data_IF_554186196494
#
_entry.id   IF_554186196494
#
_cell.length_a   1.000
_cell.length_b   1.000
_cell.length_c   1.000
_cell.angle_alpha   90.00
_cell.angle_beta   90.00
_cell.angle_gamma   90.00
#
_symmetry.space_group_name_H-M   'P 1'
#
loop_
_entity.id
_entity.type
_entity.pdbx_description
1 polymer ?
#
# COMPACT_ATOMS: atom_id res chain seq x y z
N UNK A 1 27.19 17.68 -1.77
CA UNK A 1 26.19 17.41 -2.52
C UNK A 1 25.73 16.12 -1.73
N UNK A 2 24.46 16.04 -1.76
CA UNK A 2 23.82 14.35 -1.30
C UNK A 2 22.98 14.19 -2.31
N UNK A 3 22.89 12.96 -2.98
CA UNK A 3 22.91 12.50 -3.62
C UNK A 3 21.70 11.99 -3.14
N UNK A 4 20.24 12.61 -3.79
CA UNK A 4 18.80 12.31 -3.71
C UNK A 4 18.63 11.96 -5.40
N UNK A 5 18.37 10.31 -4.92
CA UNK A 5 18.08 9.63 -6.22
C UNK A 5 16.62 9.66 -6.27
N UNK A 6 15.59 10.82 -6.73
CA UNK A 6 13.98 11.18 -7.46
C UNK A 6 13.89 9.79 -7.64
N UNK A 7 12.42 9.63 -7.01
CA UNK A 7 11.52 7.98 -7.43
C UNK A 7 10.46 9.01 -8.39
N UNK A 8 10.18 8.82 -9.60
CA UNK A 8 9.00 8.89 -10.20
C UNK A 8 8.40 7.94 -11.02
N UNK A 9 7.02 8.52 -11.27
CA UNK A 9 6.14 7.65 -11.80
C UNK A 9 5.96 7.78 -13.11
N UNK A 10 6.51 6.76 -14.31
CA UNK A 10 6.01 6.60 -15.41
C UNK A 10 5.24 5.54 -16.09
N UNK A 11 3.81 6.46 -17.09
CA UNK A 11 3.72 5.53 -17.38
C UNK A 11 4.21 5.08 -19.11
N UNK A 12 3.80 3.85 -19.11
CA UNK A 12 4.38 3.02 -20.47
C UNK A 12 3.02 2.49 -21.22
N UNK A 13 2.84 2.52 -22.22
CA UNK A 13 1.67 1.83 -22.87
C UNK A 13 1.85 0.75 -23.59
N UNK A 14 1.71 -0.27 -23.50
CA UNK A 14 2.20 -1.46 -23.90
C UNK A 14 2.47 -1.62 -25.34
N UNK A 15 1.77 -1.07 -26.22
CA UNK A 15 2.27 -1.53 -27.55
C UNK A 15 2.99 0.23 -28.02
N UNK A 16 3.60 0.62 -26.98
CA UNK A 16 4.69 1.86 -27.46
C UNK A 16 5.78 1.97 -26.30
N UNK A 17 6.35 0.65 -26.39
CA UNK A 17 7.22 0.85 -24.77
C UNK A 17 8.17 1.83 -24.99
N UNK A 18 8.91 2.33 -25.59
CA UNK A 18 9.60 3.36 -26.20
C UNK A 18 8.85 4.85 -25.85
N UNK A 19 8.43 4.73 -25.47
CA UNK A 19 7.40 5.99 -25.48
C UNK A 19 7.04 6.57 -23.92
N UNK A 20 7.90 6.44 -22.55
CA UNK A 20 7.37 6.53 -21.50
C UNK A 20 7.06 8.65 -21.43
N UNK A 21 5.85 8.46 -20.20
CA UNK A 21 5.45 9.88 -20.17
C UNK A 21 5.60 9.98 -18.53
N UNK A 22 5.95 10.99 -17.83
CA UNK A 22 5.29 11.48 -16.66
C UNK A 22 4.23 11.37 -15.93
N UNK A 23 3.47 10.40 -15.01
CA UNK A 23 2.51 9.87 -14.36
C UNK A 23 2.16 11.66 -13.67
N UNK A 24 3.21 12.06 -13.18
CA UNK A 24 3.35 13.22 -12.75
C UNK A 24 4.21 14.21 -12.62
N UNK A 25 3.78 15.10 -13.00
CA UNK A 25 4.85 16.49 -12.83
C UNK A 25 5.30 16.79 -11.94
N UNK A 26 6.21 16.56 -10.80
CA UNK A 26 6.17 16.63 -9.57
C UNK A 26 7.84 16.86 -8.63
N UNK A 27 8.48 17.49 -7.86
CA UNK A 27 9.85 17.52 -7.54
C UNK A 27 9.73 16.51 -6.31
N UNK A 28 8.99 15.79 -5.65
CA UNK A 28 8.93 14.79 -4.97
C UNK A 28 9.25 13.83 -5.31
N UNK A 29 9.39 12.27 -4.48
CA UNK A 29 9.45 11.25 -5.20
C UNK A 29 8.07 10.81 -4.81
N UNK A 30 7.72 9.70 -5.76
CA UNK A 30 6.54 9.19 -5.88
C UNK A 30 7.26 7.69 -6.14
N UNK A 31 6.47 6.84 -5.58
CA UNK A 31 6.87 5.39 -5.45
C UNK A 31 4.94 4.15 -4.98
N UNK A 32 4.79 2.86 -4.95
CA UNK A 32 4.27 2.00 -5.50
C UNK A 32 3.16 2.64 -5.97
N UNK A 33 2.98 2.90 -7.15
CA UNK A 33 1.67 2.82 -8.04
C UNK A 33 1.00 2.23 -8.15
N UNK A 34 -0.59 2.07 -8.26
CA UNK A 34 -1.38 1.09 -8.44
C UNK A 34 -2.37 1.49 -8.75
N UNK A 35 -2.99 1.09 -10.10
CA UNK A 35 -4.58 1.15 -11.14
C UNK A 35 -5.32 0.81 -9.71
N UNK A 36 -6.33 1.49 -9.88
CA UNK A 36 -7.54 0.73 -9.81
C UNK A 36 -8.44 -0.41 -10.47
N UNK A 37 -9.00 -1.38 -10.09
CA UNK A 37 -9.44 -2.57 -10.56
C UNK A 37 -10.02 -2.01 -11.75
N UNK A 38 -11.22 -0.67 -11.71
CA UNK A 38 -12.17 -0.52 -12.85
C UNK A 38 -11.19 0.88 -14.23
N UNK A 39 -9.69 1.07 -13.55
CA UNK A 39 -8.85 1.78 -14.43
C UNK A 39 -9.32 3.74 -13.93
N UNK A 40 -10.23 4.10 -13.02
CA UNK A 40 -10.76 5.30 -12.71
C UNK A 40 -9.56 6.24 -12.22
N UNK A 41 -8.89 5.60 -10.86
CA UNK A 41 -8.07 5.96 -10.48
C UNK A 41 -6.73 5.64 -10.49
N UNK A 42 -5.69 6.13 -9.68
CA UNK A 42 -4.18 5.63 -9.21
C UNK A 42 -4.07 6.20 -7.70
N UNK A 43 -3.41 4.72 -7.14
CA UNK A 43 -2.77 4.76 -5.72
C UNK A 43 -1.17 5.28 -5.86
N UNK A 44 -0.63 6.02 -5.19
CA UNK A 44 0.26 5.88 -5.02
C UNK A 44 0.75 6.42 -3.42
N UNK A 45 2.03 6.40 -3.36
CA UNK A 45 3.04 7.19 -2.32
C UNK A 45 3.79 8.52 -2.70
N UNK A 46 3.88 9.35 -2.04
CA UNK A 46 4.68 10.64 -2.52
C UNK A 46 5.23 11.31 -1.21
N UNK A 47 6.40 11.70 -1.49
CA UNK A 47 7.07 12.18 0.47
C UNK A 47 6.82 13.66 0.23
N UNK A 48 5.90 14.32 -0.59
CA UNK A 48 5.63 15.55 -0.76
C UNK A 48 4.70 16.72 0.43
N UNK A 49 5.04 15.59 1.76
CA UNK A 49 4.51 16.30 2.78
C UNK A 49 5.29 16.62 4.08
N UNK A 50 6.25 15.78 3.64
CA UNK A 50 7.81 15.96 4.00
C UNK A 50 7.52 14.39 4.72
N UNK A 51 7.09 13.58 4.33
CA UNK A 51 6.90 11.48 4.36
C UNK A 51 5.88 11.24 3.42
N UNK A 52 6.36 9.87 3.16
CA UNK A 52 5.62 9.09 2.49
C UNK A 52 4.12 8.69 2.88
N UNK A 53 3.10 9.76 2.11
CA UNK A 53 1.97 9.64 2.25
C UNK A 53 1.42 8.94 1.23
N UNK A 54 -0.10 8.51 1.56
CA UNK A 54 -0.95 7.32 0.20
C UNK A 54 -1.47 8.71 -0.24
N UNK A 55 -1.86 8.82 -1.66
CA UNK A 55 -2.57 9.69 -2.18
C UNK A 55 -3.50 8.78 -3.24
N UNK A 56 -4.71 9.72 -3.73
CA UNK A 56 -5.22 8.71 -4.58
C UNK A 56 -5.34 9.43 -5.40
N UNK A 57 -5.62 9.96 -6.90
CA UNK A 57 -6.22 10.49 -7.90
C UNK A 57 -6.77 10.49 -9.05
N UNK A 58 -7.64 10.48 -9.79
CA UNK A 58 -8.33 9.91 -11.06
C UNK A 58 -7.24 10.06 -12.04
N UNK A 59 -7.54 9.16 -12.63
CA UNK A 59 -6.76 8.62 -14.24
C UNK A 59 -7.77 8.26 -15.19
N UNK A 60 -7.83 8.33 -16.80
CA UNK A 60 -6.71 9.30 -16.83
C UNK A 60 -6.79 10.90 -17.52
N UNK A 61 -7.84 11.18 -16.53
CA UNK A 61 -8.60 12.69 -16.37
C UNK A 61 -7.63 13.29 -15.39
N UNK A 62 -8.14 15.00 -15.58
CA UNK A 62 -7.93 15.98 -14.30
C UNK A 62 -9.13 15.53 -13.07
N UNK A 63 -8.15 16.31 -11.98
CA UNK A 63 -8.82 16.11 -11.06
C UNK A 63 -8.32 16.04 -9.55
N UNK A 64 -8.94 16.74 -8.65
CA UNK A 64 -8.42 16.89 -7.15
C UNK A 64 -7.88 15.27 -6.80
N UNK A 65 -6.44 15.27 -6.63
CA UNK A 65 -5.97 14.38 -5.68
C UNK A 65 -5.96 14.14 -4.11
N UNK A 66 -6.80 13.48 -3.69
CA UNK A 66 -7.14 13.03 -2.11
C UNK A 66 -5.62 12.45 -1.37
N UNK A 67 -5.84 13.14 -0.26
CA UNK A 67 -4.13 12.54 1.12
C UNK A 67 -5.55 11.70 1.46
N UNK A 68 -4.83 10.21 1.68
CA UNK A 68 -5.23 9.47 2.38
C UNK A 68 -5.06 9.62 3.87
N UNK A 69 -3.64 9.01 3.87
CA UNK A 69 -2.66 9.27 5.24
C UNK A 69 -2.02 10.35 6.01
N UNK A 70 -2.20 10.39 6.91
CA UNK A 70 -1.32 11.76 8.00
C UNK A 70 0.14 10.88 8.48
N UNK A 71 0.34 9.51 8.72
CA UNK A 71 0.91 8.77 9.60
C UNK A 71 1.78 8.12 9.05
N UNK A 72 2.05 8.30 7.95
CA UNK A 72 2.78 7.48 7.05
C UNK A 72 2.47 6.00 6.06
N UNK A 73 2.87 6.27 5.22
CA UNK A 73 2.07 4.93 4.48
C UNK A 73 2.95 4.24 3.21
N UNK A 74 3.03 2.87 3.15
CA UNK A 74 3.73 2.35 1.72
C UNK A 74 2.74 0.87 1.18
N UNK A 75 3.22 0.65 0.15
CA UNK A 75 2.41 -0.65 -0.60
C UNK A 75 0.75 -0.22 -0.42
N UNK A 76 0.49 0.44 -1.70
CA UNK A 76 -1.03 0.41 -1.38
C UNK A 76 -1.42 -1.28 -2.39
N UNK A 77 -2.41 -1.33 -1.92
CA UNK A 77 -3.63 -2.20 -2.59
C UNK A 77 -5.06 -2.47 -2.88
N UNK A 78 -5.44 -2.03 -3.78
CA UNK A 78 -6.74 -2.05 -4.60
C UNK A 78 -7.50 -3.54 -3.98
N UNK A 79 -8.73 -3.13 -3.46
CA UNK A 79 -9.61 -4.51 -3.60
C UNK A 79 -10.02 -4.59 -5.05
N UNK A 80 -10.25 -6.41 -5.36
CA UNK A 80 -10.43 -6.23 -6.74
C UNK A 80 -12.77 -6.79 -6.82
N UNK A 81 -12.49 -6.64 -5.51
CA UNK A 81 -14.30 -6.99 -5.37
C UNK A 81 -14.97 -5.61 -4.89
N UNK A 82 -13.97 -4.76 -4.13
CA UNK A 82 -15.23 -3.93 -3.36
C UNK A 82 -14.39 -2.43 -3.86
N UNK A 83 -15.27 -1.59 -2.90
CA UNK A 83 -14.42 -0.33 -2.79
C UNK A 83 -13.73 0.19 -1.44
N UNK A 84 -12.67 -0.75 -1.32
CA UNK A 84 -11.70 -0.60 -0.81
C UNK A 84 -10.54 -0.86 -0.82
N UNK A 85 -9.34 0.26 -0.26
CA UNK A 85 -7.69 0.28 -0.50
C UNK A 85 -6.99 -0.26 0.68
N UNK A 86 -6.14 -0.98 0.54
CA UNK A 86 -5.72 -0.93 2.13
C UNK A 86 -3.96 -0.80 1.52
N UNK A 87 -3.23 -0.29 2.55
CA UNK A 87 -2.06 -0.07 2.67
C UNK A 87 -1.03 -0.74 3.50
N UNK A 88 0.03 -0.71 3.90
CA UNK A 88 1.06 -0.62 5.08
C UNK A 88 1.29 0.78 5.89
N UNK A 89 1.38 0.39 7.16
CA UNK A 89 1.24 1.78 7.72
C UNK A 89 2.86 1.99 8.23
N UNK A 90 3.67 2.91 7.90
CA UNK A 90 4.99 3.22 8.07
C UNK A 90 4.80 3.72 9.59
N UNK A 91 4.20 3.88 10.60
CA UNK A 91 3.76 4.51 11.89
C UNK A 91 4.57 3.07 12.61
N UNK A 92 5.01 3.28 13.99
CA UNK A 92 5.58 2.36 15.08
C UNK A 92 5.35 0.35 15.05
N UNK A 93 4.08 0.30 14.44
CA UNK A 93 3.57 -1.34 14.39
C UNK A 93 3.44 -1.89 13.19
N UNK A 94 3.83 -1.10 11.87
CA UNK A 94 3.84 -2.39 10.76
C UNK A 94 2.43 -2.53 10.62
N UNK A 95 1.53 -1.97 10.88
CA UNK A 95 0.37 -2.24 10.45
C UNK A 95 -0.07 -2.21 9.24
N UNK A 96 -1.32 -3.20 8.64
CA UNK A 96 -1.96 -2.85 7.81
C UNK A 96 -3.94 -2.69 7.87
N UNK A 97 -4.04 -1.50 6.98
CA UNK A 97 -4.72 -0.73 7.27
C UNK A 97 -5.55 -0.66 6.33
N UNK A 98 -7.27 -0.92 6.68
CA UNK A 98 -8.05 -0.71 5.24
C UNK A 98 -8.43 0.48 4.97
N UNK A 99 -9.35 1.27 4.21
CA UNK A 99 -9.56 2.46 3.87
C UNK A 99 -10.62 2.17 2.60
N UNK A 100 -12.09 1.78 2.97
CA UNK A 100 -12.92 1.96 2.52
C UNK A 100 -13.46 3.18 2.07
N UNK A 101 -14.32 3.55 0.48
CA UNK A 101 -14.01 4.86 0.01
C UNK A 101 -15.62 4.64 -0.74
N UNK A 102 -15.70 5.59 -1.11
CA UNK A 102 -17.16 6.39 -1.75
C UNK A 102 -16.73 7.12 -3.11
N UNK A 103 -17.45 7.05 -4.44
CA UNK A 103 -17.30 7.96 -5.17
C UNK A 103 -18.43 8.59 -5.82
N UNK A 104 -18.48 10.25 -5.38
CA UNK A 104 -19.29 10.84 -6.04
C UNK A 104 -19.07 11.75 -6.55
N UNK A 105 -19.89 11.73 -8.00
CA UNK A 105 -19.41 11.89 -9.58
C UNK A 105 -18.07 11.67 -9.61
N UNK A 106 -16.98 12.55 -9.84
CA UNK A 106 -15.98 12.68 -9.78
C UNK A 106 -14.69 12.86 -8.57
N UNK A 107 -15.44 12.30 -7.51
CA UNK A 107 -14.85 12.60 -6.34
C UNK A 107 -14.30 11.85 -5.67
N UNK A 108 -13.37 11.44 -4.89
CA UNK A 108 -12.91 10.10 -4.11
C UNK A 108 -12.70 10.50 -2.71
N UNK A 109 -13.83 10.07 -2.15
CA UNK A 109 -14.37 10.10 -0.46
C UNK A 109 -13.92 9.20 0.16
N UNK A 110 -12.81 8.94 1.02
CA UNK A 110 -12.09 8.22 2.28
C UNK A 110 -12.88 7.81 2.93
N UNK A 111 -13.26 7.18 3.63
CA UNK A 111 -14.08 6.08 4.93
C UNK A 111 -12.43 6.67 6.01
N UNK A 112 -12.90 6.47 6.97
CA UNK A 112 -12.49 6.32 8.41
C UNK A 112 -11.34 5.09 7.69
N UNK A 113 -10.07 4.91 8.30
CA UNK A 113 -9.47 4.13 8.08
C UNK A 113 -8.85 2.89 9.41
N UNK A 114 -9.30 1.97 9.04
CA UNK A 114 -9.31 0.80 10.05
C UNK A 114 -8.29 0.02 9.74
N UNK A 115 -7.83 -0.07 11.24
CA UNK A 115 -6.53 -1.33 11.38
C UNK A 115 -7.43 -2.80 11.24
N UNK A 116 -6.50 -3.51 10.16
CA UNK A 116 -6.83 -4.73 9.61
C UNK A 116 -5.95 -6.06 11.25
N UNK A 117 -4.38 -5.53 10.76
CA UNK A 117 -3.70 -6.31 11.91
C UNK A 117 -2.56 -6.07 11.79
N UNK A 118 -1.57 -6.16 12.82
CA UNK A 118 0.04 -5.62 12.71
C UNK A 118 0.68 -7.31 12.44
N UNK A 119 2.25 -6.98 12.97
CA UNK A 119 3.16 -7.93 12.20
C UNK A 119 4.30 -7.61 11.85
N UNK A 120 5.51 -8.63 12.25
CA UNK A 120 6.36 -9.04 11.60
C UNK A 120 6.85 -9.10 9.95
N UNK A 121 5.80 -8.01 9.24
CA UNK A 121 6.18 -8.48 7.63
C UNK A 121 7.41 -7.72 7.05
N UNK A 122 8.11 -8.36 6.57
CA UNK A 122 9.49 -8.17 5.63
C UNK A 122 8.77 -6.82 4.22
N UNK A 123 9.59 -5.93 3.97
CA UNK A 123 9.70 -4.78 2.95
C UNK A 123 10.84 -5.25 1.72
N UNK A 124 10.44 -5.34 0.83
CA UNK A 124 11.43 -5.63 -0.75
C UNK A 124 12.23 -4.15 -0.86
N UNK A 125 11.59 -3.28 -0.34
CA UNK A 125 12.18 -2.33 -0.97
C UNK A 125 10.91 -1.53 -2.47
N UNK A 126 10.89 -1.89 -3.19
CA UNK A 126 10.82 -0.61 -4.25
C UNK A 126 9.45 -0.89 -4.96
N UNK A 127 8.70 -2.19 -4.68
CA UNK A 127 7.74 -3.05 -4.77
C UNK A 127 6.64 -3.56 -3.98
N UNK A 128 5.60 -3.54 -4.12
CA UNK A 128 4.32 -3.81 -3.08
C UNK A 128 4.95 -5.12 -2.42
N UNK A 129 5.44 -6.03 -1.13
CA UNK A 129 6.02 -7.34 -0.79
C UNK A 129 4.81 -7.86 -0.37
N UNK A 130 3.26 -8.01 -0.47
CA UNK A 130 1.97 -8.83 -0.13
C UNK A 130 1.27 -8.74 -0.88
N UNK A 131 0.30 -9.56 -1.11
CA UNK A 131 -0.86 -9.53 -1.68
C UNK A 131 -2.27 -9.71 -1.27
N UNK A 132 -3.46 -9.34 -1.83
CA UNK A 132 -4.79 -10.24 -1.45
C UNK A 132 -5.73 -10.92 -2.24
N UNK A 133 -6.08 -12.49 -1.85
CA UNK A 133 -6.67 -13.32 -2.81
C UNK A 133 -8.00 -12.23 -2.89
N UNK A 134 -9.03 -12.89 -3.81
CA UNK A 134 -10.36 -12.40 -4.21
C UNK A 134 -11.37 -12.71 -2.67
N UNK A 135 -10.83 -13.42 -2.39
CA UNK A 135 -11.82 -14.29 -0.66
C UNK A 135 -11.40 -13.46 0.31
N UNK A 136 -10.20 -12.59 0.12
CA UNK A 136 -9.99 -11.66 1.40
C UNK A 136 -8.56 -12.42 2.32
N UNK A 137 -8.10 -13.03 1.72
CA UNK A 137 -6.84 -13.57 2.65
C UNK A 137 -6.01 -13.30 2.02
N UNK A 138 -4.58 -12.72 3.05
CA UNK A 138 -3.82 -11.86 2.87
C UNK A 138 -2.40 -13.15 2.69
N UNK A 139 -1.51 -12.17 2.00
CA UNK A 139 -0.25 -12.96 1.39
C UNK A 139 1.19 -12.62 2.05
N UNK A 140 1.05 -12.81 3.10
CA UNK A 140 2.39 -11.63 3.43
C UNK A 140 3.71 -12.25 3.95
N UNK A 141 5.02 -12.32 3.63
CA UNK A 141 5.88 -12.30 4.20
C UNK A 141 6.60 -12.02 5.55
N UNK A 142 6.95 -13.10 5.97
CA UNK A 142 7.54 -12.80 7.72
C UNK A 142 9.32 -13.36 7.71
N UNK A 143 9.70 -12.69 7.74
CA UNK A 143 11.16 -12.83 8.11
C UNK A 143 11.02 -13.70 8.76
N UNK A 144 12.29 -14.81 8.92
CA UNK A 144 12.90 -15.67 10.13
C UNK A 144 13.41 -15.14 11.13
N UNK A 145 12.99 -15.33 12.64
CA UNK A 145 13.69 -14.60 13.73
C UNK A 145 15.32 -15.00 13.44
N UNK A 146 15.94 -13.93 13.00
CA UNK A 146 17.46 -13.56 13.14
C UNK A 146 18.19 -13.43 14.43
N UNK A 147 19.04 -13.83 14.69
CA UNK A 147 19.71 -13.21 15.75
C UNK A 147 20.47 -11.85 15.29
N UNK A 148 20.68 -11.48 16.06
CA UNK A 148 20.95 -10.11 15.78
C UNK A 148 22.63 -9.58 15.34
N UNK A 149 23.11 -10.66 15.87
CA UNK A 149 24.51 -11.07 14.92
C UNK A 149 24.72 -11.32 14.23
N UNK A 150 23.87 -12.14 12.73
CA UNK A 150 23.52 -13.07 11.93
C UNK A 150 23.28 -12.01 10.67
N UNK A 151 22.99 -10.88 11.03
CA UNK A 151 22.93 -9.67 10.24
C UNK A 151 24.03 -8.96 8.41
N UNK A 152 24.38 -10.43 8.33
CA UNK A 152 25.18 -10.46 6.79
C UNK A 152 24.85 -11.22 6.30
N UNK A 153 23.88 -10.35 5.00
CA UNK A 153 23.93 -10.34 3.80
C UNK A 153 23.11 -12.52 3.98
N UNK A 154 21.95 -11.64 3.02
CA UNK A 154 20.76 -12.67 2.23
C UNK A 154 19.36 -13.00 2.96
N UNK A 155 18.34 -12.92 2.59
CA UNK A 155 17.09 -12.43 2.77
C UNK A 155 16.57 -14.48 2.64
N UNK A 156 16.76 -15.02 3.89
CA UNK A 156 15.39 -16.69 3.68
C UNK A 156 14.17 -15.79 4.59
N UNK A 157 13.46 -15.36 3.58
CA UNK A 157 11.99 -15.15 3.83
C UNK A 157 11.42 -16.48 3.53
N UNK A 158 10.93 -16.92 5.04
CA UNK A 158 10.37 -18.10 4.60
C UNK A 158 8.94 -17.66 4.48
N UNK A 159 8.38 -18.64 3.56
CA UNK A 159 7.07 -18.13 3.03
C UNK A 159 5.67 -18.31 3.51
N UNK A 160 5.45 -17.87 4.63
CA UNK A 160 4.45 -17.85 5.73
C UNK A 160 2.58 -18.25 4.90
N UNK A 161 2.46 -18.21 4.70
CA UNK A 161 0.75 -18.30 4.14
C UNK A 161 -0.17 -18.41 5.15
N UNK A 162 -0.58 -16.99 5.90
CA UNK A 162 -1.76 -16.91 6.76
C UNK A 162 -3.24 -17.61 6.57
N UNK A 163 -3.62 -18.41 6.47
CA UNK A 163 -5.05 -18.80 5.93
C UNK A 163 -5.89 -18.67 7.06
N UNK A 164 -7.26 -17.78 7.35
CA UNK A 164 -8.11 -17.76 8.41
C UNK A 164 -8.33 -16.96 9.57
N UNK A 165 -8.44 -15.76 8.84
CA UNK A 165 -8.68 -14.41 9.78
C UNK A 165 -9.87 -14.76 10.55
N UNK A 166 -11.14 -15.56 9.62
CA UNK A 166 -12.30 -15.45 10.36
C UNK A 166 -12.85 -16.22 11.75
N UNK A 167 -11.93 -16.69 11.50
CA UNK A 167 -11.68 -18.12 13.24
C UNK A 167 -11.50 -17.31 14.71
N UNK A 168 -10.13 -16.09 14.46
CA UNK A 168 -9.87 -15.64 15.25
C UNK A 168 -11.13 -14.59 15.90
N UNK A 169 -12.07 -14.10 15.24
CA UNK A 169 -13.12 -13.42 15.89
C UNK A 169 -13.92 -14.28 17.13
N UNK A 170 -13.88 -15.13 16.64
CA UNK A 170 -14.56 -16.81 17.82
C UNK A 170 -13.84 -16.66 19.02
N UNK A 171 -12.85 -16.31 19.30
CA UNK A 171 -11.98 -16.48 20.68
C UNK A 171 -11.99 -14.85 21.56
N UNK A 172 -12.76 -13.75 21.37
CA UNK A 172 -12.85 -13.01 23.04
C UNK A 172 -13.78 -14.03 23.73
N UNK A 173 -12.90 -13.52 24.90
CA UNK A 173 -14.44 -13.97 26.00
C UNK A 173 -14.92 -12.84 26.41
N UNK A 174 -16.23 -13.06 26.27
CA UNK A 174 -17.07 -11.61 26.54
C UNK A 174 -16.61 -10.91 27.88
N UNK A 175 -16.61 -9.30 28.10
CA UNK A 175 -16.32 -8.71 29.14
C UNK A 175 -17.50 -9.62 30.71
N UNK A 176 -16.54 -9.66 31.44
CA UNK A 176 -16.81 -9.68 32.97
C UNK A 176 -17.92 -8.89 33.57
N UNK A 177 -18.87 -8.71 34.06
CA UNK A 177 -19.73 -7.45 34.83
C UNK A 177 -19.52 -7.71 36.13
#
# INVERSE_FOLDING_TARGET
ESGITSRHIYLVQVNQPNRPRALLNSRFNETYPEFSPDGHWIAYCSDESGRSELYVQPYPGPGKRVLITTDGAAEPLWSRVGQELFYRSLGARNEVISVRFKIAGNEFIPQQPVKLFEGRFARTGIIRSWDIAADGRFLMLEPDPVPADELKLLFPATLRIVLNWTEELKHQPAPAH
#
